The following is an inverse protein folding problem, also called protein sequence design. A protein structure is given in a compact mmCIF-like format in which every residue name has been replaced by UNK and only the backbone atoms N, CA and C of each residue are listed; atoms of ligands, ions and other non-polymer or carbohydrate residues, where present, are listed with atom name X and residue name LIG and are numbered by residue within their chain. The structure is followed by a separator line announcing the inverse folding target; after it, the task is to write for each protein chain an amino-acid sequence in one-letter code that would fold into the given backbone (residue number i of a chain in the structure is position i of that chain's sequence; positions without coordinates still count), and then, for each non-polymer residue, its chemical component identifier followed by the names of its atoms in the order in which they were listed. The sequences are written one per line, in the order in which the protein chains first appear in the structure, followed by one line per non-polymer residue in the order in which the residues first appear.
data_IF_607575124409
#
_entry.id   IF_607575124409
#
_cell.length_a   1.000
_cell.length_b   1.000
_cell.length_c   1.000
_cell.angle_alpha   90.00
_cell.angle_beta   90.00
_cell.angle_gamma   90.00
#
_symmetry.space_group_name_H-M   'P 1'
#
loop_
_entity.id
_entity.type
_entity.pdbx_description
1 polymer ?
#
# COMPACT_ATOMS: atom_id res chain seq x y z
N UNK A 1 17.99 -12.47 11.36
CA UNK A 1 16.50 -11.78 10.63
C UNK A 1 15.53 -12.19 9.46
N UNK A 2 14.68 -12.95 10.13
CA UNK A 2 14.13 -13.54 9.01
C UNK A 2 12.75 -12.38 8.12
N UNK A 3 13.15 -12.77 7.19
CA UNK A 3 12.09 -12.13 6.19
C UNK A 3 10.21 -13.30 6.40
N UNK A 4 9.28 -12.53 6.89
CA UNK A 4 8.06 -13.10 6.49
C UNK A 4 7.61 -12.52 5.18
N UNK A 5 6.57 -13.36 4.42
CA UNK A 5 6.25 -12.85 3.26
C UNK A 5 5.12 -13.38 3.11
N UNK A 6 3.90 -12.92 2.55
CA UNK A 6 2.94 -12.84 2.27
C UNK A 6 1.76 -12.45 0.95
N UNK A 7 0.90 -12.90 0.55
CA UNK A 7 0.15 -12.28 -0.14
C UNK A 7 -0.43 -11.22 0.00
N UNK A 8 -1.12 -10.12 -0.05
CA UNK A 8 -2.35 -9.45 0.15
C UNK A 8 -2.76 -8.74 -0.68
N UNK A 9 -4.28 -8.51 -0.76
CA UNK A 9 -4.92 -7.70 -1.64
C UNK A 9 -4.87 -6.21 -1.04
N UNK A 10 -5.11 -5.50 -1.80
CA UNK A 10 -5.14 -3.93 -1.61
C UNK A 10 -5.75 -3.44 -0.52
N UNK A 11 -7.19 -3.86 -0.62
CA UNK A 11 -8.11 -3.64 0.56
C UNK A 11 -7.31 -4.08 1.69
N UNK A 12 -6.70 -5.14 2.41
CA UNK A 12 -6.18 -5.55 3.49
C UNK A 12 -4.87 -4.69 3.91
N UNK A 13 -4.53 -4.00 2.83
CA UNK A 13 -3.20 -3.21 3.13
C UNK A 13 -3.74 -1.92 3.88
N UNK A 14 -4.99 -1.04 3.41
CA UNK A 14 -5.71 0.13 3.99
C UNK A 14 -7.02 -0.47 5.11
N UNK A 15 -7.22 -1.28 5.21
CA UNK A 15 -7.63 -1.69 7.00
C UNK A 15 -7.27 -0.91 8.20
N UNK A 16 -8.85 -0.91 8.75
CA UNK A 16 -8.16 0.35 10.44
C UNK A 16 -7.54 -0.57 11.45
N UNK A 17 -6.22 -1.55 11.41
CA UNK A 17 -5.46 -2.03 11.49
C UNK A 17 -3.82 -2.03 11.42
N UNK A 18 -3.66 -1.46 11.01
CA UNK A 18 -1.98 -0.35 10.37
C UNK A 18 -2.13 0.71 9.65
N UNK A 19 -0.98 1.49 10.08
CA UNK A 19 -0.62 2.51 9.73
C UNK A 19 1.03 2.71 9.29
N UNK A 20 1.06 3.29 7.74
CA UNK A 20 2.02 3.00 7.24
C UNK A 20 3.28 4.31 6.98
N UNK A 21 4.21 4.56 7.83
CA UNK A 21 4.92 5.63 8.07
C UNK A 21 6.09 5.33 6.73
N UNK A 22 6.51 6.97 6.49
CA UNK A 22 7.29 7.09 5.18
C UNK A 22 8.79 7.48 6.10
N UNK A 23 9.57 6.65 6.36
CA UNK A 23 10.78 7.69 6.78
C UNK A 23 11.62 8.44 6.62
N UNK A 24 12.28 9.18 7.23
CA UNK A 24 12.89 10.30 6.49
C UNK A 24 13.96 10.25 5.65
N UNK A 25 14.46 9.45 5.50
CA UNK A 25 15.72 8.87 4.54
C UNK A 25 15.05 8.35 3.17
N UNK A 26 13.51 8.04 3.17
CA UNK A 26 13.00 7.81 1.37
C UNK A 26 12.92 8.95 0.52
N UNK A 27 13.00 8.83 -0.44
CA UNK A 27 13.12 10.09 -1.95
C UNK A 27 11.54 10.27 -1.67
N UNK A 28 11.58 11.98 -2.27
CA UNK A 28 9.85 12.05 -2.23
C UNK A 28 9.42 11.63 -3.16
N UNK A 29 8.49 11.80 -3.69
CA UNK A 29 7.13 11.14 -4.31
C UNK A 29 7.56 11.67 -5.59
N UNK A 30 7.60 10.75 -6.47
CA UNK A 30 8.35 10.96 -7.94
C UNK A 30 8.05 10.53 -9.25
N UNK A 31 7.04 9.81 -9.10
CA UNK A 31 6.04 8.91 -10.42
C UNK A 31 5.16 10.02 -10.83
N UNK A 32 5.33 10.18 -12.32
CA UNK A 32 4.86 11.13 -13.24
C UNK A 32 3.69 9.88 -13.70
N UNK A 33 2.35 11.19 -14.57
CA UNK A 33 1.94 10.51 -15.24
C UNK A 33 1.77 9.50 -15.84
N UNK A 34 2.83 8.86 -16.53
CA UNK A 34 3.48 7.78 -17.50
C UNK A 34 3.04 6.79 -16.12
N UNK A 35 3.89 6.52 -14.92
CA UNK A 35 3.78 5.49 -13.95
C UNK A 35 2.22 5.79 -13.45
N UNK A 36 1.51 6.06 -13.11
CA UNK A 36 0.20 6.74 -12.95
C UNK A 36 -0.70 5.32 -13.84
N UNK A 37 -0.40 6.08 -15.43
CA UNK A 37 -1.35 5.01 -16.48
C UNK A 37 -0.73 4.07 -16.47
N UNK A 38 0.12 3.66 -16.16
CA UNK A 38 0.30 1.72 -15.86
C UNK A 38 -0.43 1.42 -15.15
N UNK A 39 -0.61 1.96 -13.95
CA UNK A 39 -0.86 1.68 -12.53
C UNK A 39 -2.08 1.66 -12.69
N UNK A 40 -3.09 2.21 -13.33
CA UNK A 40 -4.27 2.57 -13.88
C UNK A 40 -4.65 1.30 -14.90
N UNK A 41 -4.08 1.05 -16.26
CA UNK A 41 -4.20 -0.02 -17.19
C UNK A 41 -4.24 -0.64 -16.49
N UNK A 42 -3.38 -1.56 -15.49
CA UNK A 42 -3.46 -2.59 -14.67
C UNK A 42 -4.50 -2.85 -13.98
N UNK A 43 -5.05 -1.98 -13.41
CA UNK A 43 -6.39 -1.86 -12.49
C UNK A 43 -7.56 -2.10 -13.59
N UNK A 44 -7.45 -1.14 -14.53
CA UNK A 44 -8.39 -1.58 -15.40
C UNK A 44 -8.68 -2.80 -16.39
N UNK A 45 -7.18 -3.32 -16.45
CA UNK A 45 -7.45 -4.53 -17.05
C UNK A 45 -7.82 -5.86 -15.81
N UNK A 46 -7.49 -5.67 -14.66
CA UNK A 46 -8.26 -6.49 -13.65
C UNK A 46 -9.59 -6.32 -13.65
N UNK A 47 -10.03 -5.03 -13.03
CA UNK A 47 -11.16 -5.40 -13.51
C UNK A 47 -12.59 -6.02 -14.23
N UNK A 48 -11.69 -5.50 -15.32
CA UNK A 48 -12.57 -6.08 -16.95
C UNK A 48 -12.73 -8.17 -16.60
N UNK A 49 -11.74 -8.51 -15.78
CA UNK A 49 -11.61 -10.05 -15.73
C UNK A 49 -12.57 -10.23 -15.09
N UNK A 50 -13.51 -11.42 -15.56
CA UNK A 50 -15.04 -11.59 -14.59
C UNK A 50 -14.63 -13.14 -14.28
N UNK A 51 -13.14 -13.57 -13.92
CA UNK A 51 -12.52 -14.94 -13.40
C UNK A 51 -12.01 -14.89 -12.02
N UNK A 52 -13.40 -15.05 -10.99
CA UNK A 52 -12.97 -14.90 -9.25
C UNK A 52 -11.83 -15.25 -8.82
N UNK A 53 -11.05 -16.38 -9.67
CA UNK A 53 -9.46 -16.83 -9.07
C UNK A 53 -8.53 -16.12 -9.84
N UNK A 54 -9.03 -14.95 -10.63
CA UNK A 54 -7.44 -14.04 -11.52
C UNK A 54 -7.56 -12.92 -9.74
N UNK A 55 -5.76 -13.14 -10.10
CA UNK A 55 -5.35 -11.46 -9.69
C UNK A 55 -4.34 -10.82 -9.97
N UNK A 56 -4.18 -9.72 -10.55
CA UNK A 56 -2.81 -9.25 -10.66
C UNK A 56 -2.13 -8.66 -9.50
N UNK A 57 -0.73 -9.30 -10.30
CA UNK A 57 0.39 -8.81 -9.35
C UNK A 57 1.10 -7.58 -9.29
N UNK A 58 -0.16 -6.43 -8.16
CA UNK A 58 0.81 -5.27 -8.30
C UNK A 58 2.44 -5.16 -7.67
N UNK A 59 3.40 -6.02 -7.50
CA UNK A 59 4.40 -5.76 -7.03
C UNK A 59 4.53 -5.71 -5.85
N UNK A 60 6.09 -6.07 -5.12
CA UNK A 60 6.10 -6.54 -3.41
C UNK A 60 6.26 -5.25 -3.18
N UNK A 61 5.32 -4.88 -2.05
CA UNK A 61 6.07 -4.15 -0.78
C UNK A 61 6.70 -4.63 0.24
N UNK A 62 7.79 -3.73 0.83
CA UNK A 62 9.03 -4.29 1.92
C UNK A 62 8.02 -3.10 3.34
N UNK A 63 7.86 -4.20 4.27
CA UNK A 63 7.66 -3.43 5.41
C UNK A 63 8.95 -3.48 6.85
N UNK A 64 9.10 -3.07 7.42
CA UNK A 64 9.25 -3.58 8.65
C UNK A 64 8.45 -2.76 9.94
N UNK A 65 8.03 -3.57 10.57
CA UNK A 65 7.24 -3.81 11.90
C UNK A 65 8.14 -2.95 12.87
N UNK A 66 7.59 -1.80 13.31
CA UNK A 66 8.24 -0.66 14.74
C UNK A 66 7.28 -0.95 15.81
N UNK A 67 6.36 -1.50 16.02
CA UNK A 67 5.54 -2.00 17.34
C UNK A 67 6.73 -2.25 18.19
N UNK A 68 7.80 -2.72 18.17
CA UNK A 68 8.91 -3.22 19.03
C UNK A 68 9.70 -1.67 19.65
N UNK A 69 9.43 -0.97 18.58
CA UNK A 69 10.29 0.29 18.82
C UNK A 69 9.41 1.54 18.98
N UNK A 70 7.99 1.19 19.68
CA UNK A 70 7.23 2.34 19.80
C UNK A 70 6.89 1.70 21.56
N UNK A 71 7.12 0.72 21.78
CA UNK A 71 6.46 -0.02 23.32
C UNK A 71 5.22 0.88 23.59
N UNK A 72 5.17 1.18 25.18
CA UNK A 72 3.72 1.80 25.55
C UNK A 72 3.43 3.02 24.78
N UNK A 73 3.76 3.23 23.92
CA UNK A 73 3.65 4.61 23.01
C UNK A 73 2.51 3.92 21.88
N UNK A 74 2.35 2.58 21.75
CA UNK A 74 1.66 1.72 20.62
C UNK A 74 -0.07 2.12 21.20
N UNK A 75 -0.83 2.52 20.08
CA UNK A 75 -2.16 2.68 20.12
C UNK A 75 -2.88 1.39 20.37
N UNK A 76 -3.19 0.40 21.29
CA UNK A 76 -4.02 -0.74 20.74
C UNK A 76 -4.92 -0.82 19.78
N UNK A 77 -4.30 -2.24 20.06
CA UNK A 77 -4.79 -2.97 18.38
C UNK A 77 -4.69 -2.53 17.12
N UNK A 78 -3.34 -0.76 16.69
CA UNK A 78 -2.65 -0.55 15.51
C UNK A 78 -1.16 -1.45 15.22
N UNK A 79 -1.26 -1.63 14.17
CA UNK A 79 0.28 -2.27 13.68
C UNK A 79 1.35 -1.27 13.17
N UNK A 80 2.18 -0.93 13.58
CA UNK A 80 2.96 -0.01 13.04
C UNK A 80 4.00 -0.77 11.80
N UNK A 81 3.95 -0.28 10.70
CA UNK A 81 5.13 -0.13 9.70
C UNK A 81 6.15 0.82 9.32
N UNK A 82 7.24 0.25 9.18
CA UNK A 82 7.74 1.69 8.20
C UNK A 82 7.69 1.03 6.91
N UNK A 83 8.19 1.86 6.10
CA UNK A 83 8.31 1.25 4.68
C UNK A 83 9.63 1.53 3.67
N UNK A 84 10.15 0.23 3.78
CA UNK A 84 11.17 0.17 3.13
C UNK A 84 11.44 0.12 1.71
N UNK A 85 10.28 -0.26 1.50
CA UNK A 85 10.55 -0.61 0.11
C UNK A 85 8.60 -0.27 -0.78
N UNK A 86 8.24 0.31 -1.95
CA UNK A 86 6.46 -0.25 -2.30
C UNK A 86 6.29 1.62 -2.73
N UNK A 87 7.18 2.78 -1.35
CA UNK A 87 6.81 3.94 -1.40
C UNK A 87 5.46 4.76 -2.50
N UNK A 88 5.86 4.85 -3.37
CA UNK A 88 5.44 5.44 -4.05
C UNK A 88 4.05 4.87 -4.71
N UNK A 89 3.95 3.56 -4.80
CA UNK A 89 2.94 2.21 -5.10
C UNK A 89 1.72 2.70 -4.05
N UNK A 90 2.54 2.39 -2.62
CA UNK A 90 1.40 2.66 -1.68
C UNK A 90 1.08 4.26 -1.93
N UNK A 91 1.84 5.42 -1.49
CA UNK A 91 0.27 6.37 -2.12
C UNK A 91 0.23 6.68 -3.09
N UNK A 92 0.69 6.11 -4.20
CA UNK A 92 -0.58 6.60 -5.55
C UNK A 92 -2.13 6.02 -5.08
N UNK A 93 -1.64 4.54 -4.44
CA UNK A 93 -3.25 3.40 -4.17
C UNK A 93 -4.35 4.45 -3.63
N UNK A 94 -3.34 5.12 -2.47
CA UNK A 94 -3.86 5.96 -1.27
C UNK A 94 -4.80 7.10 -2.11
N UNK A 95 -4.11 7.76 -2.82
CA UNK A 95 -4.48 8.95 -3.57
C UNK A 95 -5.52 8.72 -4.25
N UNK A 96 -5.55 7.28 -5.52
CA UNK A 96 -6.35 6.61 -5.88
C UNK A 96 -7.82 6.39 -5.03
N UNK A 97 -7.66 6.21 -4.10
CA UNK A 97 -8.59 5.76 -3.21
C UNK A 97 -9.76 6.98 -2.51
N UNK A 98 -8.96 8.02 -2.16
CA UNK A 98 -9.11 9.49 -1.64
C UNK A 98 -9.78 10.20 -2.70
N UNK A 99 -9.35 10.28 -4.08
CA UNK A 99 -10.08 10.98 -5.18
C UNK A 99 -11.53 10.11 -5.51
N UNK A 100 -11.39 8.54 -5.84
CA UNK A 100 -12.46 8.53 -5.60
C UNK A 100 -13.74 7.97 -4.57
N UNK A 101 -13.34 7.81 -3.27
CA UNK A 101 -14.38 8.43 -2.10
C UNK A 101 -14.76 10.04 -2.41
N UNK A 102 -13.79 10.76 -2.62
CA UNK A 102 -14.55 12.43 -2.76
C UNK A 102 -15.32 12.12 -4.16
N UNK A 103 -15.25 11.60 -4.91
CA UNK A 103 -16.28 11.30 -5.96
C UNK A 103 -17.37 11.06 -6.01
N UNK A 104 -17.75 10.16 -4.68
CA UNK A 104 -18.62 8.83 -5.04
C UNK A 104 -19.62 9.52 -3.44
N UNK A 105 -19.12 10.35 -2.54
CA UNK A 105 -19.88 11.25 -1.33
C UNK A 105 -19.93 12.92 -2.10
#
# INVERSE_FOLDING_TARGET
MGFSTENRTVLSLFQRSSVYKVPRYQRAYVWTEKNWSELLSDINFTVNIHDINWSHFLGTIVLNNIDKQLGDRKDPGIINFEIIDGQQRITTLFILFNAISRHLM
#
